data_IF_563974256645
#
_entry.id   IF_563974256645
#
_cell.length_a   1.000
_cell.length_b   1.000
_cell.length_c   1.000
_cell.angle_alpha   90.00
_cell.angle_beta   90.00
_cell.angle_gamma   90.00
#
_symmetry.space_group_name_H-M   'P 1'
#
loop_
_entity.id
_entity.type
_entity.pdbx_description
1 polymer ?
#
# COMPACT_ATOMS: atom_id res chain seq x y z
N UNK A 1 15.51 25.14 -30.85
CA UNK A 1 16.15 26.09 -29.34
C UNK A 1 16.85 25.13 -28.85
N UNK A 2 18.20 24.92 -28.71
CA UNK A 2 19.11 24.28 -27.75
C UNK A 2 19.03 25.26 -26.64
N UNK A 3 19.12 24.32 -25.34
CA UNK A 3 19.69 25.78 -24.54
C UNK A 3 21.16 25.00 -23.67
N UNK A 4 22.14 25.76 -24.02
CA UNK A 4 23.76 26.04 -24.13
C UNK A 4 24.28 25.65 -22.57
N UNK A 5 24.88 25.21 -22.20
CA UNK A 5 25.02 24.60 -20.81
C UNK A 5 25.63 25.86 -19.89
N UNK A 6 25.10 25.84 -18.67
CA UNK A 6 25.89 26.20 -17.24
C UNK A 6 27.04 26.03 -17.93
N UNK A 7 28.58 26.68 -17.77
CA UNK A 7 29.96 26.28 -17.71
C UNK A 7 30.24 26.92 -16.48
N UNK A 8 30.52 25.85 -15.44
CA UNK A 8 30.83 26.37 -13.91
C UNK A 8 32.46 26.25 -14.46
N UNK A 9 33.39 27.01 -14.21
CA UNK A 9 34.53 27.19 -14.30
C UNK A 9 35.68 26.05 -13.13
N UNK A 10 35.39 25.25 -13.07
CA UNK A 10 36.77 24.55 -12.00
C UNK A 10 37.89 24.02 -12.79
N UNK A 11 39.13 24.41 -12.25
CA UNK A 11 40.25 24.13 -12.94
C UNK A 11 40.81 22.91 -12.58
N UNK A 12 40.05 21.91 -12.82
CA UNK A 12 40.28 19.98 -12.57
C UNK A 12 40.25 19.81 -13.99
N UNK A 13 40.74 18.58 -13.82
CA UNK A 13 39.88 17.96 -15.62
C UNK A 13 38.21 17.74 -15.07
N UNK A 14 37.80 18.67 -16.38
CA UNK A 14 36.31 18.81 -16.53
C UNK A 14 35.55 16.96 -16.58
N UNK A 15 35.14 16.44 -15.45
CA UNK A 15 34.12 15.54 -15.21
C UNK A 15 32.72 15.87 -15.81
N UNK A 16 32.53 15.53 -17.42
CA UNK A 16 31.66 15.80 -17.95
C UNK A 16 30.66 14.47 -17.41
N UNK A 17 29.44 15.10 -16.35
CA UNK A 17 27.91 14.78 -16.34
C UNK A 17 27.85 14.07 -16.68
N UNK A 18 27.44 13.17 -17.67
CA UNK A 18 26.30 12.96 -18.87
C UNK A 18 25.56 12.51 -18.00
N UNK A 19 24.06 13.47 -18.11
CA UNK A 19 22.99 13.43 -17.66
C UNK A 19 22.41 11.75 -18.48
N UNK A 20 22.07 11.00 -17.54
CA UNK A 20 21.15 9.80 -18.46
C UNK A 20 19.93 10.39 -19.79
N UNK A 21 19.95 9.99 -20.65
CA UNK A 21 18.83 9.99 -21.56
C UNK A 21 17.91 9.78 -20.95
N UNK A 22 16.82 10.87 -21.08
CA UNK A 22 15.49 10.58 -20.69
C UNK A 22 14.73 9.24 -20.19
N UNK A 23 15.19 8.58 -21.72
CA UNK A 23 14.84 6.64 -22.14
C UNK A 23 15.14 6.47 -20.78
N UNK A 24 16.96 6.58 -20.21
CA UNK A 24 17.43 5.63 -19.53
C UNK A 24 17.15 6.38 -18.03
N UNK A 25 16.88 7.49 -17.89
CA UNK A 25 16.61 7.87 -16.60
C UNK A 25 15.09 7.25 -16.38
N UNK A 26 14.09 7.03 -17.05
CA UNK A 26 12.60 6.22 -16.97
C UNK A 26 13.12 4.61 -16.55
N UNK A 27 14.30 3.78 -17.28
CA UNK A 27 14.75 2.66 -17.34
C UNK A 27 15.34 2.41 -15.79
N UNK A 28 15.61 3.60 -15.32
CA UNK A 28 16.01 2.97 -13.95
C UNK A 28 14.56 2.27 -13.38
N UNK A 29 15.25 0.38 -13.11
CA UNK A 29 14.75 -0.14 -11.96
C UNK A 29 14.24 0.54 -10.84
N UNK A 30 13.10 1.26 -10.25
CA UNK A 30 12.94 1.09 -8.56
C UNK A 30 13.07 0.52 -7.67
N UNK A 31 14.53 -0.44 -7.77
CA UNK A 31 14.44 -1.79 -6.91
C UNK A 31 14.32 -0.88 -5.64
N UNK A 32 13.31 -0.98 -4.87
CA UNK A 32 13.69 -0.27 -3.48
C UNK A 32 13.83 -1.10 -2.67
N UNK A 33 15.37 -0.32 -1.76
CA UNK A 33 16.00 -0.47 -0.74
C UNK A 33 15.03 -0.86 0.38
N UNK A 34 15.94 -1.58 1.21
CA UNK A 34 15.87 -2.16 2.04
C UNK A 34 16.41 -3.98 2.09
N UNK A 35 16.65 -5.02 3.13
CA UNK A 35 16.42 -6.18 3.00
C UNK A 35 16.22 -7.08 3.98
N UNK A 36 15.79 -8.05 4.26
CA UNK A 36 15.27 -9.09 5.42
C UNK A 36 16.55 -9.77 5.97
N UNK A 37 16.19 -9.22 7.54
CA UNK A 37 17.31 -9.71 7.87
C UNK A 37 16.91 -11.15 8.97
N UNK A 38 17.43 -12.13 8.19
CA UNK A 38 16.92 -13.44 8.26
C UNK A 38 17.15 -13.52 10.25
N UNK A 39 18.31 -13.21 10.50
CA UNK A 39 18.55 -13.43 12.20
C UNK A 39 17.90 -13.06 13.14
N UNK A 40 16.43 -12.09 12.68
CA UNK A 40 15.51 -11.65 13.52
C UNK A 40 14.50 -12.79 13.57
N UNK A 41 13.66 -12.43 14.51
CA UNK A 41 12.57 -13.58 14.74
C UNK A 41 11.24 -12.82 13.59
N UNK A 42 10.51 -13.34 13.10
CA UNK A 42 9.58 -13.04 12.55
C UNK A 42 8.18 -13.30 13.38
N UNK A 43 7.08 -11.81 13.63
CA UNK A 43 6.49 -11.89 14.29
C UNK A 43 4.91 -11.83 13.32
N UNK A 44 3.97 -12.64 13.09
CA UNK A 44 2.86 -12.54 13.00
C UNK A 44 2.13 -11.40 13.26
N UNK A 45 1.84 -10.76 12.01
CA UNK A 45 0.39 -10.11 12.48
C UNK A 45 -1.10 -10.50 11.57
N UNK A 46 -1.99 -10.24 12.58
CA UNK A 46 -3.12 -9.92 12.12
C UNK A 46 -3.83 -9.27 11.74
N UNK A 47 -4.30 -9.79 10.55
CA UNK A 47 -4.64 -8.96 9.47
C UNK A 47 -6.16 -9.40 9.25
N UNK A 48 -6.77 -8.13 8.56
CA UNK A 48 -8.01 -8.52 8.53
C UNK A 48 -8.35 -8.03 6.50
N UNK A 49 -9.10 -9.03 5.88
CA UNK A 49 -9.39 -8.39 4.41
C UNK A 49 -10.58 -8.06 4.38
N UNK A 50 -10.56 -6.77 3.44
CA UNK A 50 -12.57 -6.14 3.59
C UNK A 50 -12.12 -5.73 1.70
N UNK A 51 -13.12 -6.48 1.30
CA UNK A 51 -13.53 -6.65 0.11
C UNK A 51 -15.00 -5.38 -0.31
N UNK A 52 -14.47 -4.70 -1.26
CA UNK A 52 -15.58 -3.61 -1.14
C UNK A 52 -16.41 -3.62 -2.87
N UNK A 53 -17.30 -4.19 -2.64
CA UNK A 53 -17.59 -4.09 -4.25
C UNK A 53 -19.61 -4.52 -4.25
N UNK A 54 -20.35 -3.54 -5.51
CA UNK A 54 -21.47 -3.80 -4.85
C UNK A 54 -21.79 -5.19 -6.09
N UNK A 55 -21.29 -5.45 -6.94
CA UNK A 55 -21.05 -6.70 -7.96
C UNK A 55 -20.76 -8.22 -7.85
N UNK A 56 -19.89 -7.93 -6.80
CA UNK A 56 -19.21 -9.19 -6.24
C UNK A 56 -19.63 -10.32 -4.87
N UNK A 57 -19.81 -11.46 -5.21
CA UNK A 57 -20.11 -12.10 -4.05
C UNK A 57 -18.82 -13.03 -3.91
N UNK A 58 -19.24 -13.97 -2.48
CA UNK A 58 -17.68 -14.69 -1.84
C UNK A 58 -16.82 -15.34 -2.89
N UNK A 59 -17.87 -16.15 -3.93
CA UNK A 59 -17.50 -16.77 -5.16
C UNK A 59 -16.72 -16.43 -5.79
N UNK A 60 -16.70 -15.18 -6.66
CA UNK A 60 -16.52 -14.02 -7.19
C UNK A 60 -15.09 -13.21 -6.82
N UNK A 61 -15.41 -13.22 -5.80
CA UNK A 61 -14.48 -12.07 -4.94
C UNK A 61 -12.64 -12.58 -4.51
N UNK A 62 -12.40 -12.39 -6.32
CA UNK A 62 -10.44 -12.88 -6.68
C UNK A 62 -9.97 -11.93 -6.32
N UNK A 63 -10.02 -11.00 -5.80
CA UNK A 63 -9.16 -9.80 -5.33
C UNK A 63 -8.65 -9.90 -3.47
N UNK A 64 -10.12 -10.25 -3.42
CA UNK A 64 -9.85 -10.79 -1.69
C UNK A 64 -9.65 -12.35 -1.61
N UNK A 65 -9.86 -13.02 -2.09
CA UNK A 65 -8.81 -14.22 -2.12
C UNK A 65 -7.42 -14.16 -1.99
N UNK A 66 -6.62 -14.01 -3.16
CA UNK A 66 -5.46 -13.44 -3.63
C UNK A 66 -5.17 -13.03 -2.01
N UNK A 67 -5.73 -11.49 -1.56
CA UNK A 67 -5.18 -10.85 -0.30
C UNK A 67 -5.16 -12.02 0.73
N UNK A 68 -6.33 -12.75 1.14
CA UNK A 68 -5.92 -13.97 2.37
C UNK A 68 -4.94 -14.59 2.05
N UNK A 69 -4.95 -15.14 0.92
CA UNK A 69 -3.90 -16.13 0.57
C UNK A 69 -2.18 -15.93 0.81
N UNK A 70 -1.58 -14.09 0.07
CA UNK A 70 -0.92 -13.58 0.56
C UNK A 70 -0.55 -13.18 1.97
N UNK A 71 -1.65 -13.34 2.60
CA UNK A 71 -1.46 -12.88 4.22
C UNK A 71 -1.01 -14.17 4.76
N UNK A 72 -1.81 -15.01 4.44
CA UNK A 72 -1.62 -16.58 5.15
C UNK A 72 -0.18 -17.16 4.68
N UNK A 73 0.10 -16.75 3.05
CA UNK A 73 1.55 -17.16 2.70
C UNK A 73 2.46 -16.48 3.09
N UNK A 74 2.19 -15.40 3.43
CA UNK A 74 3.50 -14.58 4.34
C UNK A 74 3.36 -15.00 5.91
N UNK A 75 2.90 -15.84 6.19
CA UNK A 75 2.80 -16.25 7.60
C UNK A 75 2.21 -15.73 8.60
N UNK A 76 1.39 -14.63 8.48
CA UNK A 76 0.62 -13.90 8.76
C UNK A 76 -1.04 -14.69 9.26
N UNK A 77 -1.57 -14.37 10.52
CA UNK A 77 -2.74 -14.58 10.51
C UNK A 77 -3.75 -13.71 10.17
N UNK A 78 -4.60 -14.51 9.56
CA UNK A 78 -5.87 -14.14 8.85
C UNK A 78 -7.10 -13.60 9.89
N UNK A 79 -7.31 -12.29 10.30
CA UNK A 79 -8.13 -12.67 11.32
C UNK A 79 -9.68 -11.90 10.63
N UNK A 80 -9.96 -11.89 9.80
CA UNK A 80 -10.86 -11.88 8.94
C UNK A 80 -11.14 -11.66 7.45
N UNK A 81 -12.15 -11.95 7.06
CA UNK A 81 -12.61 -11.84 5.81
C UNK A 81 -13.96 -11.53 5.22
N UNK A 82 -14.43 -10.11 4.39
CA UNK A 82 -15.60 -9.80 4.71
C UNK A 82 -15.66 -9.09 3.57
N UNK A 83 -16.82 -9.23 2.75
CA UNK A 83 -17.40 -8.47 1.82
C UNK A 83 -18.39 -7.50 1.89
N UNK A 84 -17.83 -6.21 1.55
CA UNK A 84 -19.35 -5.26 1.78
C UNK A 84 -19.53 -4.27 0.75
N UNK A 85 -20.85 -3.76 0.62
CA UNK A 85 -20.90 -3.20 -0.96
C UNK A 85 -20.62 -1.54 -0.65
N UNK A 86 -20.46 -0.90 -1.58
CA UNK A 86 -19.29 0.17 -1.88
C UNK A 86 -20.75 1.13 -1.12
N UNK A 87 -20.61 1.27 0.08
CA UNK A 87 -21.64 2.10 1.46
C UNK A 87 -20.91 2.55 2.06
N UNK A 88 -20.82 3.62 2.59
CA UNK A 88 -19.70 4.58 3.39
C UNK A 88 -19.67 4.34 4.96
N UNK A 89 -20.81 3.83 5.62
CA UNK A 89 -21.80 3.25 6.76
C UNK A 89 -21.30 1.72 6.65
N UNK A 90 -21.30 1.08 6.05
CA UNK A 90 -21.28 -0.26 5.42
C UNK A 90 -19.84 -0.57 5.86
N UNK A 91 -18.98 -0.11 4.94
CA UNK A 91 -17.36 0.02 5.48
C UNK A 91 -17.05 0.71 6.49
N UNK A 92 -17.22 1.89 6.87
CA UNK A 92 -17.22 2.27 8.28
C UNK A 92 -17.59 1.30 8.92
N UNK A 93 -18.58 0.90 9.38
CA UNK A 93 -19.34 -0.04 10.52
C UNK A 93 -18.25 -1.71 10.52
N UNK A 94 -17.77 -2.09 9.31
CA UNK A 94 -17.40 -3.17 9.91
C UNK A 94 -15.82 -3.16 10.18
N UNK A 95 -14.96 -1.99 9.47
CA UNK A 95 -14.01 -1.45 9.74
C UNK A 95 -13.51 -1.37 11.80
N UNK A 96 -14.62 -0.17 11.97
CA UNK A 96 -15.08 -0.31 13.44
C UNK A 96 -14.56 -1.65 14.38
N UNK A 97 -15.91 -2.36 13.68
CA UNK A 97 -16.28 -3.59 14.30
C UNK A 97 -15.12 -4.38 14.58
N UNK A 98 -14.11 -4.71 13.49
CA UNK A 98 -12.94 -5.23 13.48
C UNK A 98 -11.83 -4.28 14.74
N UNK A 99 -11.57 -3.51 14.56
CA UNK A 99 -11.01 -2.47 15.45
C UNK A 99 -11.19 -2.50 16.69
N UNK A 100 -12.59 -2.65 17.20
CA UNK A 100 -13.38 -2.84 18.59
C UNK A 100 -12.96 -3.95 18.85
N UNK A 101 -13.08 -4.96 17.91
CA UNK A 101 -12.71 -6.11 18.58
C UNK A 101 -10.99 -6.49 19.36
N UNK A 102 -10.28 -5.56 19.03
CA UNK A 102 -9.09 -6.10 19.64
C UNK A 102 -8.46 -7.29 19.17
N UNK A 103 -8.77 -7.59 18.08
CA UNK A 103 -7.83 -8.80 17.63
C UNK A 103 -7.56 -8.01 15.86
N UNK A 104 -7.18 -6.98 15.73
CA UNK A 104 -6.81 -6.82 14.07
C UNK A 104 -5.53 -5.87 14.31
N UNK A 105 -4.40 -5.95 13.69
CA UNK A 105 -3.52 -4.75 13.90
C UNK A 105 -3.03 -4.22 12.55
N UNK A 106 -3.30 -4.93 11.59
CA UNK A 106 -3.86 -4.28 10.19
C UNK A 106 -4.88 -4.60 9.57
N UNK A 107 -5.70 -3.69 8.45
CA UNK A 107 -6.56 -3.88 7.81
C UNK A 107 -6.17 -3.37 5.88
N UNK A 108 -6.31 -4.37 5.17
CA UNK A 108 -6.37 -4.47 3.80
C UNK A 108 -7.75 -4.25 2.89
N UNK A 109 -7.63 -3.28 2.83
CA UNK A 109 -9.05 -3.22 1.85
C UNK A 109 -8.67 -3.47 0.31
N UNK A 110 -9.50 -3.66 -0.18
CA UNK A 110 -9.84 -4.00 -1.81
C UNK A 110 -11.11 -3.36 -2.70
N UNK A 111 -11.07 -2.56 -3.49
CA UNK A 111 -12.27 -2.07 -4.42
C UNK A 111 -12.43 -0.57 -3.60
N UNK A 112 -13.73 0.08 -4.75
CA UNK A 112 -13.90 1.26 -4.27
C UNK A 112 -12.94 2.71 -4.16
N UNK A 113 -11.40 2.25 -4.66
CA UNK A 113 -10.81 3.66 -5.03
C UNK A 113 -10.75 4.12 -6.42
N UNK A 114 -11.79 4.01 -7.02
CA UNK A 114 -11.59 4.48 -7.84
C UNK A 114 -12.67 6.51 -8.31
N UNK A 115 -12.55 6.66 -9.43
CA UNK A 115 -13.18 8.29 -9.44
C UNK A 115 -14.55 8.36 -9.69
N UNK A 116 -15.28 6.73 -9.98
CA UNK A 116 -16.64 7.17 -10.22
C UNK A 116 -17.35 7.02 -8.84
N UNK A 117 -18.71 7.80 -8.91
CA UNK A 117 -19.52 8.23 -8.20
C UNK A 117 -19.89 7.00 -7.06
N UNK A 118 -19.61 5.92 -7.27
CA UNK A 118 -20.01 4.51 -6.87
C UNK A 118 -18.42 4.37 -5.43
N UNK A 119 -17.44 4.71 -6.38
CA UNK A 119 -15.91 4.43 -5.59
C UNK A 119 -16.34 5.41 -4.19
N UNK A 120 -16.34 5.04 -2.94
CA UNK A 120 -16.79 5.50 -1.67
C UNK A 120 -15.60 5.45 -1.15
N UNK A 121 -14.53 4.56 -0.89
CA UNK A 121 -13.82 3.33 -0.04
C UNK A 121 -12.90 4.61 0.60
N UNK A 122 -12.35 5.63 -0.03
CA UNK A 122 -11.56 7.00 0.28
C UNK A 122 -12.58 7.77 1.20
N UNK A 123 -13.45 7.90 0.65
CA UNK A 123 -14.40 8.99 1.60
C UNK A 123 -14.81 8.22 2.66
N UNK A 124 -15.14 7.26 2.67
CA UNK A 124 -15.44 5.94 4.38
C UNK A 124 -14.49 6.24 5.21
N UNK A 125 -12.95 5.83 4.70
CA UNK A 125 -12.07 5.83 5.78
C UNK A 125 -11.12 6.74 5.86
N UNK A 126 -10.67 7.17 5.00
CA UNK A 126 -9.37 8.89 4.99
C UNK A 126 -10.10 9.61 6.23
N UNK A 127 -11.37 10.14 5.97
CA UNK A 127 -11.71 10.90 7.37
C UNK A 127 -11.77 10.26 8.84
N UNK A 128 -11.34 8.95 8.97
CA UNK A 128 -11.36 8.30 10.13
C UNK A 128 -9.54 8.01 10.50
N UNK A 129 -8.75 8.74 9.85
CA UNK A 129 -7.37 8.35 10.10
C UNK A 129 -6.84 9.38 10.87
N UNK A 130 -6.61 8.65 12.27
CA UNK A 130 -6.00 9.14 13.28
C UNK A 130 -4.52 10.16 12.59
N UNK A 131 -3.44 9.43 11.75
CA UNK A 131 -2.70 9.62 10.91
C UNK A 131 -2.86 9.35 9.43
N UNK A 132 -2.26 10.28 8.60
CA UNK A 132 -2.34 9.21 6.74
C UNK A 132 -0.99 8.89 6.53
N UNK A 133 -0.60 7.91 5.88
CA UNK A 133 0.32 7.23 5.63
C UNK A 133 0.67 7.93 3.46
N UNK A 134 1.10 9.51 3.99
CA UNK A 134 0.89 10.03 2.60
C UNK A 134 2.01 9.31 1.55
N UNK A 135 3.11 8.50 1.96
CA UNK A 135 3.84 7.90 1.10
C UNK A 135 3.54 6.81 0.59
N UNK A 136 2.24 5.90 1.26
CA UNK A 136 2.04 4.66 0.23
C UNK A 136 1.26 4.95 -0.75
N UNK A 137 0.47 6.00 -0.88
CA UNK A 137 0.15 6.13 -2.38
C UNK A 137 0.79 6.76 -3.44
N UNK A 138 2.11 7.42 -2.52
CA UNK A 138 3.16 7.67 -4.16
C UNK A 138 3.68 6.41 -4.30
N UNK A 139 4.63 5.36 -3.21
CA UNK A 139 4.64 4.18 -3.45
C UNK A 139 3.51 3.52 -4.49
N UNK A 140 2.92 3.08 -4.16
CA UNK A 140 1.77 2.53 -4.65
C UNK A 140 2.06 2.73 -6.14
N UNK A 141 1.81 3.80 -6.54
CA UNK A 141 1.56 4.66 -8.05
C UNK A 141 2.80 4.17 -8.82
N UNK A 142 3.87 4.54 -8.05
CA UNK A 142 4.95 4.32 -8.97
C UNK A 142 5.44 2.93 -8.98
N UNK A 143 4.85 1.97 -7.85
CA UNK A 143 4.95 0.41 -8.21
C UNK A 143 3.86 0.18 -9.73
N UNK A 144 2.42 0.69 -9.38
CA UNK A 144 1.18 0.74 -10.18
C UNK A 144 1.47 0.81 -12.08
N UNK A 145 2.48 2.07 -11.64
CA UNK A 145 2.89 2.29 -13.47
C UNK A 145 3.78 1.80 -13.89
N UNK A 146 4.73 1.03 -13.27
CA UNK A 146 5.68 -0.03 -14.08
C UNK A 146 4.56 -1.28 -14.52
N UNK A 147 3.71 -1.44 -13.91
CA UNK A 147 2.30 -2.51 -14.56
C UNK A 147 1.53 -2.08 -15.47
N UNK A 148 1.01 -1.02 -14.99
CA UNK A 148 -0.29 -0.53 -15.71
C UNK A 148 0.29 1.19 -16.45
N UNK A 149 0.77 1.25 -16.52
CA UNK A 149 1.24 2.79 -17.39
C UNK A 149 0.20 3.76 -16.70
N UNK A 150 -0.14 5.08 -17.05
CA UNK A 150 -0.78 6.23 -16.39
C UNK A 150 -2.20 5.51 -16.52
N UNK A 151 -2.71 4.39 -16.48
CA UNK A 151 -3.83 3.71 -15.83
C UNK A 151 -4.03 3.94 -14.07
N UNK A 152 -2.64 3.89 -13.41
CA UNK A 152 -2.70 3.94 -12.67
C UNK A 152 -3.23 5.30 -11.68
N UNK A 153 -3.49 6.24 -13.08
CA UNK A 153 -4.35 8.01 -12.21
C UNK A 153 -5.68 7.87 -12.26
N UNK A 154 -6.28 6.40 -12.41
CA UNK A 154 -7.85 6.26 -12.36
C UNK A 154 -7.81 5.30 -11.03
N UNK A 155 -6.86 5.17 -10.05
CA UNK A 155 -6.72 4.67 -8.94
C UNK A 155 -6.41 6.23 -7.66
N UNK A 156 -7.18 5.80 -6.36
CA UNK A 156 -6.71 6.50 -4.69
C UNK A 156 -6.48 5.59 -4.19
N UNK A 157 -5.53 5.02 -4.25
CA UNK A 157 -5.07 4.10 -3.09
C UNK A 157 -4.51 5.14 -2.24
N UNK A 158 -4.73 4.55 -1.01
CA UNK A 158 -4.40 5.49 0.65
C UNK A 158 -4.32 4.32 1.44
N UNK A 159 -3.25 4.70 2.59
CA UNK A 159 -3.43 4.42 3.84
C UNK A 159 -3.46 5.09 5.29
N UNK A 160 -3.38 4.55 6.38
CA UNK A 160 -3.66 5.38 7.37
C UNK A 160 -3.79 4.37 8.76
N UNK A 161 -3.92 5.33 9.78
CA UNK A 161 -4.15 4.49 11.16
C UNK A 161 -5.23 4.97 11.72
N UNK A 162 -5.96 3.74 12.54
CA UNK A 162 -7.15 4.45 12.69
C UNK A 162 -7.22 3.91 14.34
N UNK A 163 -7.39 4.05 15.29
CA UNK A 163 -7.04 3.72 16.40
C UNK A 163 -6.00 3.21 17.13
N UNK A 164 -4.87 3.34 16.29
CA UNK A 164 -3.50 1.89 16.74
C UNK A 164 -3.67 0.79 15.95
N UNK A 165 -4.70 0.67 14.70
CA UNK A 165 -4.87 0.09 13.28
C UNK A 165 -4.15 0.25 11.79
N UNK A 166 -3.20 0.12 11.66
CA UNK A 166 -2.81 0.23 9.99
C UNK A 166 -4.02 -0.17 9.27
N UNK A 167 -4.37 1.12 7.91
CA UNK A 167 -5.48 0.67 7.30
C UNK A 167 -4.75 1.05 6.20
N UNK A 168 -4.96 -0.52 5.00
CA UNK A 168 -4.73 -0.27 3.37
C UNK A 168 -5.89 -0.44 2.52
N UNK A 169 -5.61 1.01 1.52
CA UNK A 169 -6.52 1.05 0.86
C UNK A 169 -6.35 0.82 -0.68
N UNK A 170 -6.57 -0.70 -1.17
CA UNK A 170 -6.15 -0.84 -2.93
C UNK A 170 -7.25 -0.57 -3.35
N UNK A 171 -7.15 -0.60 -4.92
CA UNK A 171 -7.85 -0.64 -5.88
C UNK A 171 -8.50 -2.27 -6.21
N UNK A 172 -9.44 -2.10 -7.01
CA UNK A 172 -10.29 -3.90 -6.67
C UNK A 172 -9.99 -4.49 -7.93
N UNK A 173 -8.55 -4.34 -8.63
CA UNK A 173 -7.82 -5.31 -9.66
C UNK A 173 -7.61 -6.20 -9.11
N UNK A 174 -7.13 -7.32 -9.69
CA UNK A 174 -6.66 -8.57 -8.92
C UNK A 174 -5.14 -8.12 -9.39
N UNK A 175 -4.59 -7.40 -10.19
CA UNK A 175 -2.73 -6.72 -10.37
C UNK A 175 -2.45 -6.04 -9.33
N UNK A 176 -3.70 -4.47 -8.91
CA UNK A 176 -3.37 -4.26 -8.11
C UNK A 176 -3.24 -4.46 -6.20
N UNK A 177 -4.01 -5.00 -6.24
CA UNK A 177 -3.80 -6.39 -4.85
C UNK A 177 -2.46 -7.00 -4.72
N UNK A 178 -1.73 -7.20 -6.03
CA UNK A 178 -0.72 -8.40 -6.07
C UNK A 178 0.42 -7.04 -5.69
N UNK A 179 0.62 -5.93 -6.62
CA UNK A 179 1.47 -4.91 -6.44
C UNK A 179 1.17 -4.59 -4.98
N UNK A 180 0.33 -4.23 -4.81
CA UNK A 180 0.25 -3.50 -3.33
C UNK A 180 0.74 -4.77 -2.53
N UNK A 181 0.34 -5.77 -2.37
CA UNK A 181 1.05 -6.64 -1.20
C UNK A 181 2.25 -6.89 -1.36
N UNK A 182 3.05 -7.35 -2.57
CA UNK A 182 3.88 -8.22 -3.15
C UNK A 182 4.99 -7.08 -3.21
N UNK A 183 5.41 -6.30 -3.07
CA UNK A 183 5.80 -5.06 -3.52
C UNK A 183 5.65 -4.20 -2.35
N UNK A 184 4.67 -3.56 -1.82
CA UNK A 184 5.24 -2.45 -0.49
C UNK A 184 4.07 -2.68 0.45
N UNK A 185 3.59 -3.70 1.31
CA UNK A 185 2.86 -3.70 2.02
C UNK A 185 3.48 -5.50 3.00
N UNK A 186 3.90 -6.07 2.20
CA UNK A 186 4.46 -7.47 2.42
C UNK A 186 5.99 -7.50 3.41
N UNK A 187 6.69 -6.29 2.97
CA UNK A 187 7.82 -5.65 3.48
C UNK A 187 7.65 -4.88 4.54
N UNK A 188 6.47 -3.88 4.82
CA UNK A 188 6.55 -3.00 5.79
C UNK A 188 5.76 -3.97 6.62
N UNK A 189 4.99 -5.13 6.56
CA UNK A 189 4.45 -6.24 7.80
C UNK A 189 5.61 -7.16 8.31
N UNK A 190 6.97 -7.60 7.85
CA UNK A 190 7.51 -8.34 7.68
C UNK A 190 8.69 -7.46 9.47
N UNK A 191 8.77 -8.12 10.27
CA UNK A 191 9.21 -7.73 11.49
C UNK A 191 10.96 -7.81 10.90
N UNK A 192 11.57 -8.17 10.32
CA UNK A 192 12.77 -8.41 9.89
C UNK A 192 13.23 -7.78 9.14
N UNK A 193 12.31 -6.87 8.10
CA UNK A 193 12.74 -5.69 7.03
C UNK A 193 13.68 -5.00 7.70
N UNK A 194 14.46 -4.06 6.92
CA UNK A 194 15.31 -3.32 7.79
C UNK A 194 15.60 -2.48 6.38
N UNK A 195 15.80 -0.44 6.69
CA UNK A 195 16.18 -0.30 8.01
C UNK A 195 14.77 -0.42 8.94
N UNK A 196 13.90 -0.19 8.74
CA UNK A 196 12.46 -0.12 9.12
C UNK A 196 11.18 -0.61 8.97
N UNK A 197 10.52 -1.14 9.59
CA UNK A 197 9.10 -1.61 9.54
C UNK A 197 8.20 -1.41 10.48
N UNK A 198 6.93 -1.38 9.64
CA UNK A 198 5.60 -0.88 10.59
C UNK A 198 5.46 -1.57 11.69
N UNK A 199 5.65 -2.98 11.67
CA UNK A 199 5.42 -4.08 13.03
C UNK A 199 6.33 -3.74 14.48
N UNK A 200 7.38 -3.09 14.15
CA UNK A 200 7.90 -2.26 15.05
C UNK A 200 6.96 -1.31 15.83
N UNK A 201 6.32 -0.87 15.18
CA UNK A 201 5.41 0.38 15.50
C UNK A 201 4.52 0.40 15.94
N UNK A 202 3.80 -0.67 15.87
CA UNK A 202 2.54 -1.10 16.63
C UNK A 202 2.37 -1.27 17.87
N UNK A 203 3.54 -1.55 18.85
CA UNK A 203 2.76 -1.04 20.19
C UNK A 203 3.24 -0.06 20.34
N UNK A 204 3.58 0.82 19.50
CA UNK A 204 3.86 2.58 19.85
C UNK A 204 2.62 3.68 19.26
N UNK A 205 1.62 3.01 18.48
CA UNK A 205 0.74 3.83 17.49
C UNK A 205 -0.23 4.74 18.60
N UNK A 206 -0.47 4.17 19.72
CA UNK A 206 -0.89 4.73 20.70
C UNK A 206 -0.61 5.87 21.94
N UNK A 207 1.14 6.05 21.74
CA UNK A 207 1.55 6.75 22.70
C UNK A 207 1.14 8.05 22.28
N UNK A 208 0.90 9.03 23.44
CA UNK A 208 0.38 10.10 23.50
C UNK A 208 1.69 11.48 23.76
#
# INVERSE_FOLDING_TARGET
MTVDGLIVADNGPARRYAWPSFHEALSMSLTPGGRIDEDLPRKAVRVAVLTISDTRDEESDTSGHILADRVTGAGHALAGKTLVRDDIEAIRGQVRSWIGSGEVDAIVTTGGTGLTGRDVTVEALQPLFDKTIDGFGVVFHLVSYQTVGLSTLQSRATAGIIDGVFVFCLPGSNGAVKDGWDKVIAAQLDSRHRPCNMVELMPRLLEA
#
